data_IF_821675266358
#
_entry.id   IF_821675266358
#
_cell.length_a   1.000
_cell.length_b   1.000
_cell.length_c   1.000
_cell.angle_alpha   90.00
_cell.angle_beta   90.00
_cell.angle_gamma   90.00
#
_symmetry.space_group_name_H-M   'P 1'
#
loop_
_entity.id
_entity.type
_entity.pdbx_description
1 polymer ?
#
# COMPACT_ATOMS: atom_id res chain seq x y z
N UNK A 1 -24.50 32.04 21.68
CA UNK A 1 -23.72 31.84 23.02
C UNK A 1 -22.61 30.91 22.48
N UNK A 2 -22.76 30.40 21.46
CA UNK A 2 -21.28 28.95 20.95
C UNK A 2 -20.74 30.27 20.30
N UNK A 3 -20.76 31.25 19.20
CA UNK A 3 -20.27 32.47 18.21
C UNK A 3 -19.02 33.03 18.99
N UNK A 4 -18.95 33.40 20.34
CA UNK A 4 -17.87 34.57 21.07
C UNK A 4 -17.06 33.39 21.68
N UNK A 5 -16.73 31.93 21.62
CA UNK A 5 -15.72 31.54 21.81
C UNK A 5 -14.55 31.60 20.72
N UNK A 6 -13.22 31.77 21.21
CA UNK A 6 -11.84 31.67 20.43
C UNK A 6 -12.02 30.09 19.04
N UNK A 7 -11.69 30.56 18.22
CA UNK A 7 -11.34 29.54 17.17
C UNK A 7 -10.16 28.24 17.93
N UNK A 8 -9.71 28.42 18.59
CA UNK A 8 -8.76 27.49 19.03
C UNK A 8 -9.94 26.23 19.87
N UNK A 9 -10.63 26.95 20.63
CA UNK A 9 -11.66 25.89 21.77
C UNK A 9 -12.25 24.99 20.26
N UNK A 10 -12.71 25.88 19.53
CA UNK A 10 -13.37 24.90 18.39
C UNK A 10 -12.79 23.60 17.98
N UNK A 11 -11.45 24.58 17.40
CA UNK A 11 -10.18 23.09 16.81
C UNK A 11 -9.97 21.83 18.21
N UNK A 12 -9.72 22.65 19.23
CA UNK A 12 -9.86 21.38 20.48
C UNK A 12 -10.69 20.64 21.02
N UNK A 13 -12.21 20.80 20.48
CA UNK A 13 -13.42 20.33 20.55
C UNK A 13 -13.43 19.14 19.59
N UNK A 14 -13.21 19.91 17.99
CA UNK A 14 -13.64 19.40 16.76
C UNK A 14 -12.45 18.42 16.73
N UNK A 15 -10.84 18.11 17.38
CA UNK A 15 -10.17 17.39 17.20
C UNK A 15 -10.83 16.32 18.24
N UNK A 16 -11.26 15.92 19.13
CA UNK A 16 -12.61 14.96 20.23
C UNK A 16 -13.53 14.41 19.33
N UNK A 17 -13.71 15.03 18.46
CA UNK A 17 -14.85 14.55 17.84
C UNK A 17 -14.63 13.22 16.36
N UNK A 18 -15.11 12.11 16.89
CA UNK A 18 -14.45 11.39 15.83
C UNK A 18 -15.44 10.86 14.60
N UNK A 19 -16.90 11.06 14.77
CA UNK A 19 -17.95 10.67 13.64
C UNK A 19 -18.18 11.87 12.78
N UNK A 20 -17.81 11.10 11.70
CA UNK A 20 -18.10 11.88 10.44
C UNK A 20 -19.44 12.84 10.06
N UNK A 21 -20.53 12.13 11.12
CA UNK A 21 -22.26 12.24 10.77
C UNK A 21 -22.14 13.64 11.97
N UNK A 22 -21.42 13.78 13.09
CA UNK A 22 -21.32 14.55 14.09
C UNK A 22 -20.62 16.32 13.13
N UNK A 23 -20.09 15.92 12.34
CA UNK A 23 -19.57 17.00 11.47
C UNK A 23 -20.56 17.36 10.80
N UNK A 24 -21.07 16.81 9.81
CA UNK A 24 -21.95 16.95 8.97
C UNK A 24 -22.83 18.33 9.73
N UNK A 25 -23.64 17.68 11.41
CA UNK A 25 -24.57 17.78 11.72
C UNK A 25 -23.93 19.33 12.23
N UNK A 26 -22.55 19.43 12.46
CA UNK A 26 -21.97 20.81 13.01
C UNK A 26 -22.06 21.29 11.87
N UNK A 27 -21.82 21.08 10.56
CA UNK A 27 -21.98 22.12 9.47
C UNK A 27 -23.32 22.99 9.04
N UNK A 28 -23.98 22.40 10.12
CA UNK A 28 -25.64 22.65 9.85
C UNK A 28 -26.32 23.95 10.45
N UNK A 29 -25.48 23.69 11.72
CA UNK A 29 -25.55 24.46 12.45
C UNK A 29 -25.80 26.56 12.58
N UNK A 30 -24.13 26.38 12.09
CA UNK A 30 -24.38 27.97 11.93
C UNK A 30 -22.62 28.11 11.12
N UNK A 31 -22.73 29.33 10.09
CA UNK A 31 -21.52 29.49 9.21
C UNK A 31 -19.82 29.55 9.84
N UNK A 32 -20.08 30.00 10.98
CA UNK A 32 -18.86 29.68 11.73
C UNK A 32 -18.32 28.11 11.85
N UNK A 33 -19.36 27.31 12.49
CA UNK A 33 -19.22 26.11 12.81
C UNK A 33 -18.79 25.45 11.16
N UNK A 34 -19.93 25.76 10.30
CA UNK A 34 -19.76 24.85 8.98
C UNK A 34 -17.91 25.50 8.15
N UNK A 35 -17.79 26.54 8.38
CA UNK A 35 -16.67 27.18 8.12
C UNK A 35 -15.17 26.45 8.65
N UNK A 36 -15.46 26.06 9.99
CA UNK A 36 -14.29 25.45 11.27
C UNK A 36 -14.28 24.19 11.18
N UNK A 37 -15.48 23.71 10.91
CA UNK A 37 -16.01 22.32 10.77
C UNK A 37 -15.81 20.96 9.32
N UNK A 38 -15.97 22.26 8.06
CA UNK A 38 -15.57 21.70 6.75
C UNK A 38 -14.58 21.39 6.11
N UNK A 39 -13.22 21.66 7.05
CA UNK A 39 -11.81 21.12 6.45
C UNK A 39 -11.58 19.67 7.27
N UNK A 40 -12.34 19.64 8.66
CA UNK A 40 -12.14 18.41 8.85
C UNK A 40 -13.10 17.34 8.10
N UNK A 41 -14.16 17.63 7.61
CA UNK A 41 -15.25 17.08 6.83
C UNK A 41 -14.46 16.18 5.45
N UNK A 42 -13.81 17.14 4.92
CA UNK A 42 -12.76 16.65 3.79
C UNK A 42 -11.63 16.23 3.75
N UNK A 43 -10.87 16.42 5.11
CA UNK A 43 -9.52 15.95 5.39
C UNK A 43 -9.21 14.62 4.95
N UNK A 44 -10.38 13.26 5.50
CA UNK A 44 -10.14 12.36 4.73
C UNK A 44 -11.46 12.05 4.10
N UNK A 45 -10.73 11.53 2.51
CA UNK A 45 -11.99 10.97 1.61
C UNK A 45 -11.61 9.38 1.65
N UNK A 46 -12.87 8.89 1.58
CA UNK A 46 -12.90 7.47 1.43
C UNK A 46 -14.00 7.03 0.06
N UNK A 47 -13.19 6.27 -0.67
CA UNK A 47 -13.70 5.61 -1.87
C UNK A 47 -13.85 4.33 -1.74
N UNK A 48 -15.09 3.57 -2.05
CA UNK A 48 -15.30 2.44 -1.85
C UNK A 48 -16.06 1.82 -3.31
N UNK A 49 -15.37 0.32 -3.45
CA UNK A 49 -16.09 -0.50 -4.13
C UNK A 49 -17.33 -0.94 -3.56
N UNK A 50 -18.40 -1.07 -4.26
CA UNK A 50 -19.80 -1.69 -3.39
C UNK A 50 -19.11 -3.11 -3.48
N UNK A 51 -18.45 -3.83 -3.94
CA UNK A 51 -18.39 -5.29 -3.46
C UNK A 51 -17.31 -5.87 -3.75
N UNK A 52 -16.29 -6.61 -3.77
CA UNK A 52 -15.89 -7.43 -4.40
C UNK A 52 -15.55 -7.93 -5.52
N UNK A 53 -16.53 -8.47 -5.99
CA UNK A 53 -17.04 -8.51 -7.50
C UNK A 53 -17.09 -7.74 -8.27
N UNK A 54 -17.02 -6.72 -8.11
CA UNK A 54 -17.03 -5.49 -8.92
C UNK A 54 -16.00 -4.17 -8.62
N UNK A 55 -14.85 -4.23 -8.62
CA UNK A 55 -13.57 -3.46 -8.07
C UNK A 55 -13.39 -2.00 -8.67
N UNK A 56 -13.95 -2.21 -9.97
CA UNK A 56 -13.70 -1.31 -10.83
C UNK A 56 -15.06 -0.21 -10.44
N UNK A 57 -16.03 -0.48 -10.11
CA UNK A 57 -17.22 0.34 -9.39
C UNK A 57 -17.31 1.14 -8.32
N UNK A 58 -16.26 2.02 -8.36
CA UNK A 58 -15.87 2.83 -7.62
C UNK A 58 -16.37 4.12 -7.43
N UNK A 59 -17.40 4.66 -6.31
CA UNK A 59 -17.98 6.06 -6.66
C UNK A 59 -17.21 7.36 -6.01
N UNK A 60 -16.53 8.01 -7.46
CA UNK A 60 -15.85 8.82 -7.07
C UNK A 60 -16.94 10.17 -7.76
N UNK A 61 -17.87 9.74 -8.54
CA UNK A 61 -18.90 11.31 -8.59
C UNK A 61 -19.39 11.76 -7.91
N UNK A 62 -20.13 11.70 -7.00
CA UNK A 62 -20.25 12.21 -5.53
C UNK A 62 -19.27 13.39 -5.09
N UNK A 63 -17.63 13.60 -5.48
CA UNK A 63 -16.82 14.22 -4.96
C UNK A 63 -16.56 15.08 -6.19
N UNK A 64 -17.01 15.18 -7.59
CA UNK A 64 -16.82 15.41 -8.93
C UNK A 64 -17.90 16.72 -8.96
N UNK A 65 -18.85 16.27 -8.10
CA UNK A 65 -20.51 17.63 -8.75
C UNK A 65 -20.32 18.62 -7.62
N UNK A 66 -20.72 19.56 -8.69
CA UNK A 66 -21.04 21.03 -7.98
C UNK A 66 -19.40 21.42 -7.68
N UNK A 67 -19.81 22.29 -6.23
CA UNK A 67 -17.94 22.58 -5.19
C UNK A 67 -17.98 21.86 -4.12
N UNK A 68 -18.18 20.43 -4.44
CA UNK A 68 -17.58 19.93 -4.01
C UNK A 68 -16.13 19.37 -4.29
N UNK A 69 -15.63 19.70 -5.76
CA UNK A 69 -14.24 19.86 -6.26
C UNK A 69 -13.53 20.99 -5.68
N UNK A 70 -14.01 21.81 -5.20
CA UNK A 70 -13.58 23.39 -4.57
C UNK A 70 -13.29 22.95 -3.15
N UNK A 71 -13.86 21.14 -2.87
CA UNK A 71 -13.66 21.31 -1.25
C UNK A 71 -12.79 20.53 -1.39
N UNK A 72 -12.37 20.10 -2.15
CA UNK A 72 -11.12 18.60 -2.28
C UNK A 72 -9.43 19.02 -2.03
N UNK A 73 -9.28 20.38 -1.84
CA UNK A 73 -8.09 21.17 -1.18
C UNK A 73 -7.69 20.70 0.25
N UNK A 74 -9.03 20.67 0.81
CA UNK A 74 -8.47 20.22 2.43
C UNK A 74 -8.16 18.83 2.29
N UNK A 75 -8.61 17.86 1.34
CA UNK A 75 -7.92 16.27 1.67
C UNK A 75 -6.62 16.18 1.66
N UNK A 76 -6.61 15.35 2.90
CA UNK A 76 -4.93 15.20 3.06
C UNK A 76 -4.62 13.40 3.27
N UNK A 77 -5.72 12.91 3.30
CA UNK A 77 -5.96 11.43 3.31
C UNK A 77 -7.19 10.74 2.14
N UNK A 78 -6.21 10.03 1.19
CA UNK A 78 -7.19 8.81 0.13
C UNK A 78 -7.11 8.09 0.72
N UNK A 79 -8.24 7.29 0.78
CA UNK A 79 -8.20 5.78 0.67
C UNK A 79 -8.99 5.00 -0.31
N UNK A 80 -8.48 4.10 -1.00
CA UNK A 80 -9.89 3.87 -2.23
C UNK A 80 -9.73 1.52 -1.53
N UNK A 81 -10.94 1.51 -1.34
CA UNK A 81 -10.91 -0.11 -0.41
C UNK A 81 -12.23 -0.71 -0.64
N UNK A 82 -11.99 -1.83 -0.85
CA UNK A 82 -13.34 -2.97 -0.62
C UNK A 82 -13.34 -3.66 0.57
N UNK A 83 -14.74 -3.69 0.23
CA UNK A 83 -14.69 -4.83 1.61
C UNK A 83 -13.68 -6.23 1.23
N UNK A 84 -13.84 -7.07 2.57
CA UNK A 84 -13.20 -8.28 2.25
C UNK A 84 -14.20 -9.10 2.72
N UNK A 85 -14.83 -10.37 2.31
CA UNK A 85 -15.27 -11.22 2.96
C UNK A 85 -15.22 -12.85 2.63
N UNK A 86 -14.05 -12.69 1.00
CA UNK A 86 -13.91 -14.09 0.57
C UNK A 86 -12.47 -13.95 0.10
N UNK A 87 -12.12 -15.62 0.55
CA UNK A 87 -10.77 -15.43 -0.14
C UNK A 87 -10.13 -16.22 -0.99
N UNK A 88 -10.17 -15.00 -2.31
CA UNK A 88 -10.12 -15.19 -3.38
C UNK A 88 -8.69 -15.34 -3.85
N UNK A 89 -8.33 -16.28 -4.86
CA UNK A 89 -6.79 -17.14 -5.29
C UNK A 89 -6.83 -15.44 -6.14
N UNK A 90 -8.16 -15.18 -7.04
CA UNK A 90 -7.83 -14.56 -8.20
C UNK A 90 -8.66 -13.11 -7.75
N UNK A 91 -7.86 -12.35 -7.05
CA UNK A 91 -8.90 -11.25 -6.68
C UNK A 91 -8.55 -9.87 -7.67
N UNK A 92 -7.66 -10.14 -8.62
CA UNK A 92 -7.34 -9.32 -9.81
C UNK A 92 -8.15 -8.94 -10.72
N UNK A 93 -8.89 -7.86 -11.09
CA UNK A 93 -9.56 -7.65 -11.94
C UNK A 93 -9.45 -8.47 -13.30
N UNK A 94 -7.60 -8.30 -13.72
CA UNK A 94 -6.71 -8.88 -14.89
C UNK A 94 -7.55 -10.54 -14.95
N UNK A 95 -7.74 -10.87 -14.14
CA UNK A 95 -8.39 -12.37 -13.67
C UNK A 95 -9.12 -12.86 -14.11
N UNK A 96 -10.26 -12.27 -13.88
CA UNK A 96 -11.46 -12.25 -14.38
C UNK A 96 -11.75 -11.95 -15.96
N UNK A 97 -10.95 -11.16 -16.42
CA UNK A 97 -10.85 -10.92 -17.93
C UNK A 97 -10.73 -12.02 -18.41
N UNK A 98 -9.45 -12.86 -18.13
CA UNK A 98 -9.10 -14.05 -18.76
C UNK A 98 -10.30 -14.94 -18.40
N UNK A 99 -10.91 -15.10 -17.22
CA UNK A 99 -11.66 -16.44 -17.10
C UNK A 99 -12.97 -15.83 -17.56
N UNK A 100 -13.48 -15.15 -19.01
CA UNK A 100 -14.38 -14.53 -19.56
C UNK A 100 -13.73 -14.57 -20.53
N UNK A 101 -12.60 -14.39 -21.12
CA UNK A 101 -12.34 -14.88 -22.56
C UNK A 101 -12.09 -16.46 -22.67
N UNK A 102 -11.82 -17.45 -21.71
CA UNK A 102 -11.90 -18.81 -21.98
C UNK A 102 -13.24 -19.15 -22.02
N UNK A 103 -14.41 -18.76 -21.02
CA UNK A 103 -15.78 -19.34 -21.03
C UNK A 103 -16.68 -19.28 -22.30
N UNK A 104 -16.06 -18.04 -22.96
CA UNK A 104 -16.70 -17.69 -24.27
C UNK A 104 -15.81 -18.39 -25.42
N UNK A 105 -14.86 -19.50 -25.69
CA UNK A 105 -14.49 -20.14 -26.63
C UNK A 105 -15.61 -20.91 -27.54
N UNK A 106 -16.87 -20.52 -27.50
CA UNK A 106 -17.59 -21.79 -28.12
C UNK A 106 -18.26 -21.03 -29.07
N UNK A 107 -18.23 -19.60 -29.41
CA UNK A 107 -19.15 -19.52 -30.60
C UNK A 107 -18.50 -17.84 -30.61
N UNK A 108 -18.43 -17.32 -32.19
CA UNK A 108 -17.99 -16.23 -33.06
C UNK A 108 -18.13 -14.90 -32.10
N UNK A 109 -17.08 -14.35 -31.65
CA UNK A 109 -16.88 -13.02 -32.19
C UNK A 109 -16.05 -12.71 -31.01
N UNK A 110 -14.53 -12.69 -31.58
CA UNK A 110 -13.74 -12.06 -30.61
C UNK A 110 -13.00 -10.73 -31.25
N UNK A 111 -13.48 -9.83 -31.70
CA UNK A 111 -12.58 -8.51 -31.76
C UNK A 111 -13.89 -7.11 -31.16
N UNK A 112 -14.30 -7.65 -30.00
CA UNK A 112 -15.64 -6.66 -29.43
C UNK A 112 -15.09 -7.11 -27.68
N UNK A 113 -14.59 -8.49 -27.74
CA UNK A 113 -14.31 -8.83 -26.56
C UNK A 113 -13.12 -8.87 -25.82
N UNK A 114 -12.04 -8.73 -26.69
CA UNK A 114 -10.67 -8.21 -25.85
C UNK A 114 -10.95 -6.97 -25.50
N UNK A 115 -11.72 -5.85 -25.73
CA UNK A 115 -11.91 -4.85 -24.87
C UNK A 115 -12.31 -4.78 -23.78
N UNK A 116 -13.66 -5.43 -23.76
CA UNK A 116 -14.48 -5.59 -22.14
C UNK A 116 -13.84 -5.84 -21.08
N UNK A 117 -12.24 -6.42 -20.83
CA UNK A 117 -12.08 -6.77 -19.47
C UNK A 117 -10.93 -5.70 -19.40
N UNK A 118 -10.04 -5.32 -20.22
CA UNK A 118 -8.94 -4.01 -20.33
C UNK A 118 -9.78 -2.89 -20.26
N UNK A 119 -11.14 -3.37 -20.39
CA UNK A 119 -11.88 -1.73 -19.88
C UNK A 119 -12.21 -1.48 -18.55
N UNK A 120 -12.51 -2.65 -17.58
CA UNK A 120 -13.06 -2.49 -16.38
C UNK A 120 -11.78 -1.91 -15.75
N UNK A 121 -10.32 -2.30 -15.90
CA UNK A 121 -9.17 -2.23 -15.73
C UNK A 121 -9.19 -0.33 -15.83
N UNK A 122 -9.11 -0.30 -17.09
CA UNK A 122 -8.70 1.16 -17.32
C UNK A 122 -10.03 1.74 -16.73
N UNK A 123 -11.04 1.52 -16.65
CA UNK A 123 -12.43 2.30 -15.86
C UNK A 123 -12.03 2.40 -14.37
N UNK A 124 -11.78 2.02 -13.83
CA UNK A 124 -10.79 2.34 -12.46
C UNK A 124 -9.76 3.00 -12.47
N UNK A 125 -8.55 2.92 -13.73
CA UNK A 125 -7.79 4.24 -13.79
C UNK A 125 -8.56 5.31 -14.00
N UNK A 126 -8.97 5.58 -14.76
CA UNK A 126 -9.89 6.91 -15.61
C UNK A 126 -10.28 7.27 -14.25
N UNK A 127 -11.41 6.57 -13.71
CA UNK A 127 -12.07 6.79 -12.67
C UNK A 127 -11.67 7.43 -11.03
N UNK A 128 -10.36 6.75 -11.17
CA UNK A 128 -9.47 7.15 -9.95
C UNK A 128 -8.50 8.33 -9.99
N UNK A 129 -7.91 8.36 -11.68
CA UNK A 129 -7.41 9.18 -11.99
C UNK A 129 -7.98 10.42 -12.23
N UNK A 130 -9.25 10.93 -12.70
CA UNK A 130 -10.00 11.96 -12.90
C UNK A 130 -10.19 12.75 -11.51
N UNK A 131 -10.24 11.49 -10.28
CA UNK A 131 -10.88 12.18 -9.53
C UNK A 131 -9.41 12.71 -8.49
N UNK A 132 -8.28 11.80 -8.69
CA UNK A 132 -6.68 12.38 -7.98
C UNK A 132 -6.33 13.49 -8.27
N UNK A 133 -6.52 13.84 -9.81
CA UNK A 133 -6.27 15.41 -10.63
C UNK A 133 -7.01 16.08 -10.26
N UNK A 134 -8.13 16.25 -9.18
CA UNK A 134 -8.70 17.16 -8.37
C UNK A 134 -8.33 17.75 -7.28
N UNK A 135 -7.17 17.36 -6.70
CA UNK A 135 -6.48 17.23 -5.52
C UNK A 135 -5.24 18.56 -5.41
N UNK A 136 -5.11 19.22 -4.68
CA UNK A 136 -4.33 19.92 -4.99
C UNK A 136 -2.76 19.20 -4.55
N UNK A 137 -2.25 19.69 -5.45
CA UNK A 137 -0.65 19.07 -5.27
C UNK A 137 0.12 19.29 -3.97
N UNK A 138 0.75 17.97 -3.63
CA UNK A 138 1.39 17.97 -2.29
C UNK A 138 0.63 18.52 -1.25
N UNK A 139 -0.50 17.94 -1.26
CA UNK A 139 -1.56 17.85 -0.73
C UNK A 139 -1.82 16.76 0.61
N UNK A 140 -1.73 15.58 -0.27
CA UNK A 140 -1.63 14.60 0.20
C UNK A 140 -0.54 14.25 1.64
N UNK A 141 -1.01 13.83 2.46
CA UNK A 141 -0.19 13.25 3.76
C UNK A 141 -0.16 11.23 3.33
N UNK A 142 -1.50 11.16 3.56
CA UNK A 142 -1.57 10.12 2.95
C UNK A 142 -2.20 9.11 1.93
N UNK A 143 -1.88 7.89 0.99
CA UNK A 143 -2.63 7.44 0.41
C UNK A 143 -2.96 5.87 0.78
N UNK A 144 -3.96 4.92 0.32
CA UNK A 144 -4.40 3.91 0.56
C UNK A 144 -5.25 3.31 -0.93
N UNK A 145 -4.30 2.27 -1.14
CA UNK A 145 -4.87 1.26 -2.15
C UNK A 145 -5.20 0.14 -1.32
N UNK A 146 -6.28 -0.31 -1.07
CA UNK A 146 -7.00 -1.45 -0.47
C UNK A 146 -8.07 -2.15 -1.05
N UNK A 147 -7.18 -2.59 -2.52
CA UNK A 147 -8.47 -2.97 -3.59
C UNK A 147 -8.19 -4.32 -3.20
N UNK A 148 -7.01 -5.05 -3.18
CA UNK A 148 -6.07 -6.22 -3.31
C UNK A 148 -6.13 -6.59 -4.70
N UNK A 149 -5.58 -5.81 -5.90
CA UNK A 149 -5.58 -5.46 -7.01
C UNK A 149 -4.65 -5.01 -7.62
N UNK A 150 -3.41 -5.14 -9.11
CA UNK A 150 -2.62 -4.47 -9.63
C UNK A 150 -3.06 -2.69 -8.86
N UNK A 151 -2.06 -1.53 -9.16
CA UNK A 151 -2.30 -0.76 -9.26
C UNK A 151 -2.25 0.33 -10.25
N UNK A 152 -3.11 0.51 -10.84
CA UNK A 152 -2.32 1.22 -12.32
C UNK A 152 -1.14 2.42 -12.26
N UNK A 153 -0.59 2.13 -13.65
CA UNK A 153 1.03 2.78 -13.68
C UNK A 153 0.85 4.19 -13.59
N UNK A 154 -0.47 4.72 -13.65
CA UNK A 154 -1.13 6.01 -14.19
C UNK A 154 -1.01 6.99 -13.08
N UNK A 155 -0.94 5.77 -11.81
CA UNK A 155 -1.23 6.37 -10.61
C UNK A 155 -0.04 6.31 -8.98
N UNK A 156 0.96 5.02 -9.49
CA UNK A 156 1.63 4.72 -8.94
C UNK A 156 3.40 4.34 -9.76
N UNK A 157 3.07 4.09 -11.02
CA UNK A 157 4.22 4.05 -12.14
C UNK A 157 5.49 5.34 -11.45
N UNK A 158 6.43 5.03 -12.29
CA UNK A 158 7.54 6.84 -12.06
C UNK A 158 6.87 7.04 -12.95
N UNK A 159 6.25 7.56 -13.32
CA UNK A 159 5.13 8.82 -14.20
C UNK A 159 3.72 8.83 -13.68
N UNK A 160 3.56 7.98 -13.01
CA UNK A 160 2.15 7.91 -12.15
C UNK A 160 1.96 9.79 -11.45
N UNK A 161 0.92 9.79 -11.31
CA UNK A 161 -0.01 10.88 -10.43
C UNK A 161 0.43 11.26 -9.11
N UNK A 162 0.77 9.90 -8.44
CA UNK A 162 1.48 9.93 -7.03
C UNK A 162 2.55 10.74 -6.80
N UNK A 163 3.82 10.09 -7.48
CA UNK A 163 5.39 10.62 -7.86
C UNK A 163 5.64 11.34 -8.28
N UNK A 164 4.72 11.89 -9.06
CA UNK A 164 4.70 13.00 -9.87
C UNK A 164 4.48 14.60 -9.35
N UNK A 165 3.48 14.45 -7.96
CA UNK A 165 2.45 15.74 -7.78
C UNK A 165 2.25 15.47 -5.87
N UNK A 166 2.18 14.11 -5.36
CA UNK A 166 2.37 14.04 -3.98
C UNK A 166 3.86 13.66 -3.80
N UNK A 167 5.03 13.84 -3.94
CA UNK A 167 6.02 13.56 -3.47
C UNK A 167 6.34 13.33 -1.68
N UNK A 168 5.56 14.53 -1.43
CA UNK A 168 5.46 14.84 0.48
C UNK A 168 5.00 13.85 1.11
N UNK A 169 4.49 12.69 0.57
CA UNK A 169 3.59 11.66 1.33
C UNK A 169 4.00 11.37 2.33
N UNK A 170 3.52 10.35 3.76
CA UNK A 170 3.68 10.31 5.12
C UNK A 170 3.81 8.96 5.04
N UNK A 171 2.39 8.81 4.46
CA UNK A 171 2.07 7.14 4.56
C UNK A 171 1.43 6.85 3.77
N UNK A 172 2.03 5.34 3.06
CA UNK A 172 1.08 4.55 2.03
C UNK A 172 0.76 3.08 2.61
N UNK A 173 0.11 2.81 2.28
CA UNK A 173 -1.14 1.48 2.44
C UNK A 173 -1.51 0.96 1.05
N UNK A 174 -0.81 -0.38 0.87
CA UNK A 174 -1.25 -0.82 -0.64
C UNK A 174 -1.58 -2.59 0.35
N UNK A 175 -2.90 -2.95 -0.29
CA UNK A 175 -3.07 -4.31 -0.70
C UNK A 175 -3.33 -4.84 -1.71
N UNK A 176 -1.96 -5.53 -2.72
CA UNK A 176 -1.96 -5.81 -4.06
C UNK A 176 -2.41 -6.84 -4.16
N UNK A 177 -3.34 -7.35 -5.48
CA UNK A 177 -3.40 -9.04 -5.91
C UNK A 177 -2.08 -9.34 -5.89
N UNK A 178 -2.40 -10.91 -6.11
CA UNK A 178 -1.63 -11.88 -6.04
C UNK A 178 -1.39 -12.68 -7.72
N UNK A 179 -0.28 -12.97 -7.83
CA UNK A 179 -0.38 -13.87 -9.43
C UNK A 179 -0.76 -13.04 -10.96
N UNK A 180 -1.23 -12.03 -10.66
CA UNK A 180 -1.51 -11.16 -11.71
C UNK A 180 -0.49 -11.06 -12.70
N UNK A 181 -1.23 -11.91 -13.90
CA UNK A 181 -0.01 -12.01 -14.96
C UNK A 181 0.30 -10.52 -15.58
N UNK A 182 0.06 -9.52 -15.69
CA UNK A 182 0.27 -7.89 -16.06
C UNK A 182 0.99 -7.41 -14.77
N UNK A 183 1.37 -8.54 -13.91
CA UNK A 183 2.73 -7.51 -13.03
C UNK A 183 3.80 -8.72 -13.37
N UNK A 184 3.88 -9.30 -14.18
CA UNK A 184 5.28 -9.86 -14.55
C UNK A 184 6.05 -8.90 -15.64
N UNK A 185 5.55 -8.40 -16.30
CA UNK A 185 6.05 -7.37 -17.38
C UNK A 185 7.11 -6.53 -17.24
N UNK A 186 6.95 -5.57 -15.84
CA UNK A 186 7.92 -4.85 -15.15
C UNK A 186 7.20 -3.95 -15.99
N UNK A 187 6.54 -3.34 -17.10
CA UNK A 187 6.49 -2.11 -17.18
C UNK A 187 5.39 -1.00 -16.68
N UNK A 188 4.59 -1.98 -15.54
CA UNK A 188 3.37 -1.83 -14.49
C UNK A 188 3.86 -1.59 -12.96
N UNK A 189 5.50 -1.74 -12.84
CA UNK A 189 5.84 -1.71 -11.64
C UNK A 189 5.59 -0.61 -10.85
N UNK A 190 5.38 -0.73 -9.58
CA UNK A 190 4.76 0.31 -8.41
C UNK A 190 6.21 0.89 -8.06
N UNK A 191 6.20 2.58 -8.18
CA UNK A 191 7.00 3.03 -8.17
C UNK A 191 7.28 4.22 -6.68
N UNK A 192 8.00 3.38 -5.53
CA UNK A 192 8.12 4.43 -4.25
C UNK A 192 9.12 4.91 -4.42
N UNK A 193 10.18 5.00 -5.57
CA UNK A 193 11.05 5.72 -5.35
C UNK A 193 11.04 7.78 -4.95
N UNK A 194 9.86 8.55 -5.63
CA UNK A 194 9.99 10.01 -5.60
C UNK A 194 9.38 9.65 -3.93
N UNK A 195 9.44 9.49 -2.80
CA UNK A 195 8.16 9.48 -2.05
C UNK A 195 9.95 9.53 -0.65
N UNK A 196 10.27 10.87 -0.44
CA UNK A 196 11.03 10.78 0.93
C UNK A 196 10.87 10.90 2.18
N UNK A 197 9.36 10.97 2.54
CA UNK A 197 8.84 11.65 3.26
C UNK A 197 8.22 10.35 4.39
N UNK A 198 8.04 9.58 3.74
CA UNK A 198 7.28 8.02 4.72
C UNK A 198 7.63 8.10 5.84
N UNK A 199 6.64 7.91 6.72
CA UNK A 199 6.97 7.25 8.08
C UNK A 199 6.03 6.16 8.73
N UNK A 200 5.37 5.66 7.16
CA UNK A 200 4.35 4.73 7.50
C UNK A 200 4.22 3.80 5.87
N UNK A 201 4.48 2.92 6.29
CA UNK A 201 4.82 2.06 5.40
C UNK A 201 3.84 0.57 5.50
N UNK A 202 3.00 0.15 4.81
CA UNK A 202 2.04 -0.73 5.08
C UNK A 202 1.72 -1.40 3.40
N UNK A 203 1.77 -2.99 3.54
CA UNK A 203 1.73 -3.30 2.39
C UNK A 203 1.47 -4.95 2.57
N UNK A 204 0.83 -5.42 1.99
CA UNK A 204 0.38 -6.77 1.60
C UNK A 204 0.18 -6.92 0.23
N UNK A 205 0.67 -8.68 0.27
CA UNK A 205 0.56 -9.21 -0.99
C UNK A 205 1.63 -8.44 -2.32
N UNK A 206 2.90 -9.04 -1.56
CA UNK A 206 4.34 -8.48 -2.54
C UNK A 206 4.67 -9.74 -2.78
N UNK A 207 4.83 -10.14 -4.04
CA UNK A 207 5.25 -11.46 -4.28
C UNK A 207 6.48 -11.53 -5.76
N UNK A 208 6.34 -10.38 -6.12
CA UNK A 208 7.21 -10.00 -7.55
C UNK A 208 8.22 -9.23 -7.19
N UNK A 209 9.58 -9.39 -8.27
CA UNK A 209 10.96 -8.93 -8.30
C UNK A 209 10.17 -6.97 -8.03
N UNK A 210 10.17 -6.52 -8.72
CA UNK A 210 9.58 -5.19 -9.26
C UNK A 210 8.83 -4.72 -7.68
N UNK A 211 7.66 -5.45 -6.87
CA UNK A 211 7.54 -4.46 -6.01
C UNK A 211 8.21 -4.79 -4.65
N UNK A 212 9.24 -6.10 -4.69
CA UNK A 212 10.45 -6.45 -3.54
C UNK A 212 11.45 -5.00 -4.08
N UNK A 213 11.82 -4.71 -5.38
CA UNK A 213 12.57 -3.91 -5.50
C UNK A 213 12.08 -2.15 -5.40
N UNK A 214 10.79 -2.20 -5.45
CA UNK A 214 10.40 -0.76 -5.22
C UNK A 214 10.64 -0.46 -3.30
N UNK A 215 9.66 -1.37 -3.08
CA UNK A 215 9.77 -1.79 -1.25
C UNK A 215 10.95 -1.01 -0.74
N UNK A 216 12.75 -2.08 -1.35
CA UNK A 216 13.41 -1.79 -1.30
C UNK A 216 14.21 -0.54 -1.12
N UNK A 217 13.59 0.21 -2.52
CA UNK A 217 14.11 1.65 -2.75
C UNK A 217 13.56 3.28 -1.63
N UNK A 218 12.24 2.52 -1.19
CA UNK A 218 11.24 3.35 0.23
C UNK A 218 12.14 2.77 1.38
N UNK A 219 12.44 1.77 1.62
CA UNK A 219 12.72 1.67 3.18
C UNK A 219 14.04 2.28 3.11
N UNK A 220 15.20 2.37 1.96
CA UNK A 220 16.25 3.06 1.92
C UNK A 220 15.90 4.60 2.48
N UNK A 221 15.39 5.04 1.55
CA UNK A 221 15.08 6.40 1.55
C UNK A 221 14.40 6.70 2.73
N UNK A 222 13.64 6.10 3.32
CA UNK A 222 12.97 6.49 4.52
C UNK A 222 13.18 5.63 5.83
N UNK A 223 14.65 4.92 5.97
CA UNK A 223 15.12 4.42 6.59
C UNK A 223 15.11 5.08 8.27
N UNK A 224 15.77 6.16 8.09
CA UNK A 224 15.74 7.16 9.43
C UNK A 224 15.14 7.40 10.23
N UNK A 225 13.88 8.13 9.37
CA UNK A 225 12.24 8.71 9.90
C UNK A 225 11.55 7.68 10.23
N UNK A 226 11.67 6.71 9.32
CA UNK A 226 10.05 5.24 9.35
C UNK A 226 9.83 4.72 10.57
N UNK A 227 8.63 5.12 11.23
CA UNK A 227 8.24 5.10 12.01
C UNK A 227 7.25 3.59 12.42
N UNK A 228 6.83 3.34 11.23
CA UNK A 228 5.83 2.15 11.40
C UNK A 228 6.00 1.29 9.76
N UNK A 229 6.39 -0.27 9.99
CA UNK A 229 6.09 -0.76 9.51
C UNK A 229 5.70 -2.15 9.34
N UNK A 230 4.70 -2.01 7.83
CA UNK A 230 3.75 -3.57 8.30
C UNK A 230 4.01 -4.37 7.14
N UNK A 231 4.51 -5.02 6.86
CA UNK A 231 4.82 -6.28 5.89
C UNK A 231 3.85 -7.84 6.05
N UNK A 232 3.29 -7.84 4.68
CA UNK A 232 2.35 -9.29 5.08
C UNK A 232 2.79 -9.48 3.55
N UNK A 233 3.49 -11.03 3.38
CA UNK A 233 3.50 -11.92 2.48
C UNK A 233 2.28 -12.89 2.71
N UNK A 234 1.66 -13.06 1.09
CA UNK A 234 0.29 -13.75 0.37
C UNK A 234 1.38 -15.68 0.44
N UNK A 235 1.24 -16.33 1.00
CA UNK A 235 1.48 -17.37 0.07
C UNK A 235 0.81 -18.01 -0.90
N UNK A 236 1.40 -18.62 -1.94
CA UNK A 236 0.70 -18.85 -3.24
C UNK A 236 0.52 -20.77 -2.96
N UNK A 237 -0.63 -21.21 -3.22
CA UNK A 237 -0.39 -22.80 -3.45
C UNK A 237 0.78 -23.35 -4.76
N UNK A 238 1.70 -24.18 -3.82
CA UNK A 238 3.02 -24.18 -4.56
C UNK A 238 4.60 -23.40 -3.94
N UNK A 239 4.04 -22.42 -3.19
CA UNK A 239 5.30 -22.48 -2.20
C UNK A 239 5.37 -23.47 -0.88
N UNK A 240 4.97 -24.97 -1.63
CA UNK A 240 6.00 -25.77 -0.69
C UNK A 240 7.17 -25.36 0.04
N UNK A 241 7.51 -25.41 1.60
CA UNK A 241 8.35 -25.30 2.19
C UNK A 241 9.22 -26.31 1.58
N UNK A 242 10.41 -25.71 0.77
CA UNK A 242 11.69 -26.40 0.43
C UNK A 242 12.18 -25.89 -1.04
N UNK A 243 11.75 -24.99 -1.91
CA UNK A 243 12.54 -24.56 -3.06
C UNK A 243 13.73 -24.34 -2.42
N UNK A 244 15.05 -25.18 -2.09
CA UNK A 244 16.28 -25.08 -2.24
C UNK A 244 16.34 -24.54 -3.59
N UNK A 245 16.90 -23.22 -3.99
CA UNK A 245 17.19 -22.94 -5.36
C UNK A 245 19.00 -23.80 -5.27
N UNK A 246 18.51 -25.13 -6.55
CA UNK A 246 19.23 -25.88 -7.02
C UNK A 246 20.19 -25.14 -7.93
N UNK A 247 21.63 -24.31 -6.87
CA UNK A 247 22.32 -23.60 -8.18
C UNK A 247 23.94 -25.25 -7.76
N UNK A 248 23.86 -26.04 -8.06
CA UNK A 248 24.87 -27.21 -8.38
C UNK A 248 25.90 -26.21 -8.33
N UNK A 249 26.86 -25.79 -7.04
CA UNK A 249 27.81 -25.94 -6.80
C UNK A 249 28.48 -26.32 -5.55
N UNK A 250 28.99 -27.41 -6.16
CA UNK A 250 29.80 -28.42 -4.57
C UNK A 250 31.12 -27.83 -4.42
N UNK A 251 31.08 -26.62 -3.95
CA UNK A 251 32.50 -26.45 -3.03
C UNK A 251 32.19 -26.64 -1.61
N UNK A 252 32.97 -27.72 -1.53
CA UNK A 252 33.30 -27.63 0.40
C UNK A 252 33.85 -27.11 1.11
N UNK A 253 33.07 -26.26 1.90
CA UNK A 253 34.04 -25.53 3.19
C UNK A 253 33.21 -25.73 4.56
N UNK A 254 33.14 -26.65 5.19
CA UNK A 254 32.28 -27.22 6.30
C UNK A 254 32.58 -25.71 7.83
N UNK A 255 33.14 -24.55 7.43
CA UNK A 255 33.25 -23.11 8.31
C UNK A 255 32.38 -22.53 8.01
N UNK A 256 31.59 -22.04 7.26
CA UNK A 256 30.90 -21.01 6.78
C UNK A 256 29.30 -21.39 6.41
N UNK A 257 28.54 -22.36 7.10
CA UNK A 257 27.33 -22.49 6.86
C UNK A 257 26.15 -21.56 7.16
N UNK A 258 26.39 -20.91 8.05
CA UNK A 258 25.38 -19.77 8.46
C UNK A 258 25.41 -18.75 7.36
N UNK A 259 26.73 -18.66 7.04
CA UNK A 259 26.77 -17.21 5.74
C UNK A 259 26.06 -17.78 4.62
N UNK A 260 26.20 -19.08 4.35
CA UNK A 260 26.02 -19.54 2.91
C UNK A 260 24.39 -19.88 3.46
N UNK A 261 23.57 -19.78 4.61
CA UNK A 261 22.46 -20.00 4.59
C UNK A 261 21.53 -18.54 4.49
N UNK A 262 22.07 -17.96 4.83
CA UNK A 262 21.73 -16.33 4.92
C UNK A 262 21.21 -16.05 3.76
N UNK A 263 22.23 -15.93 2.95
CA UNK A 263 22.40 -15.96 0.86
C UNK A 263 21.41 -16.29 0.76
N UNK A 264 20.43 -17.18 0.86
CA UNK A 264 19.20 -17.78 0.43
C UNK A 264 18.03 -17.04 0.74
N UNK A 265 17.90 -16.07 2.49
CA UNK A 265 17.05 -15.00 2.06
C UNK A 265 16.70 -14.43 1.35
N UNK A 266 16.01 -14.27 0.27
CA UNK A 266 16.02 -13.08 -1.03
C UNK A 266 15.21 -12.49 -0.53
N UNK A 267 13.91 -12.32 0.37
CA UNK A 267 13.38 -11.27 1.42
C UNK A 267 13.72 -10.35 1.95
N UNK A 268 15.23 -11.03 3.08
CA UNK A 268 15.97 -10.52 3.70
C UNK A 268 16.88 -9.07 3.41
N UNK A 269 17.69 -10.29 2.56
CA UNK A 269 18.48 -9.50 1.78
C UNK A 269 17.95 -8.69 0.36
N UNK A 270 16.97 -9.12 -0.17
CA UNK A 270 16.87 -7.86 -1.50
C UNK A 270 16.01 -6.53 -0.52
N UNK A 271 14.69 -7.61 -0.49
CA UNK A 271 13.77 -6.62 0.27
C UNK A 271 14.36 -5.60 1.45
N UNK A 272 14.79 -5.88 2.53
CA UNK A 272 14.75 -5.48 3.75
C UNK A 272 16.22 -4.56 3.91
N UNK A 273 17.07 -5.09 2.92
CA UNK A 273 18.71 -4.83 2.78
C UNK A 273 19.23 -4.87 3.49
N UNK A 274 18.93 -6.02 4.36
CA UNK A 274 19.71 -6.39 5.49
C UNK A 274 21.61 -6.76 5.07
N UNK A 275 22.08 -6.33 5.75
CA UNK A 275 23.39 -7.18 6.16
C UNK A 275 24.06 -7.57 6.79
N UNK A 276 24.49 -8.89 7.02
CA UNK A 276 25.21 -9.83 7.56
C UNK A 276 26.38 -9.52 7.88
N UNK A 277 26.32 -8.23 8.12
CA UNK A 277 27.74 -7.44 9.20
C UNK A 277 27.46 -7.29 10.72
N UNK A 278 28.51 -8.33 11.62
CA UNK A 278 28.73 -7.53 13.01
C UNK A 278 29.11 -6.54 13.11
N UNK A 279 29.44 -5.43 12.29
CA UNK A 279 30.13 -4.29 12.31
C UNK A 279 29.09 -3.01 12.28
N UNK A 280 28.22 -3.28 11.82
CA UNK A 280 26.82 -1.99 11.81
C UNK A 280 26.25 -1.57 13.39
N UNK A 281 26.75 -0.96 14.24
CA UNK A 281 26.86 -0.63 15.36
C UNK A 281 25.29 0.50 15.05
N UNK A 282 24.91 0.87 13.94
CA UNK A 282 24.01 2.09 13.96
C UNK A 282 22.58 1.04 13.15
N UNK A 283 21.72 1.44 13.57
CA UNK A 283 20.30 0.59 13.27
C UNK A 283 20.13 0.99 12.06
N UNK A 284 19.75 0.26 11.45
CA UNK A 284 18.82 0.48 9.66
C UNK A 284 17.88 1.43 10.17
N UNK A 285 16.86 1.18 11.11
CA UNK A 285 15.40 2.09 11.10
C UNK A 285 15.79 2.18 12.42
N UNK A 286 16.73 4.11 12.87
CA UNK A 286 16.64 4.32 14.16
C UNK A 286 14.86 4.73 15.09
N UNK A 287 14.32 5.02 14.32
CA UNK A 287 12.93 5.42 14.13
C UNK A 287 11.91 4.77 14.37
N UNK A 288 12.10 3.56 14.12
CA UNK A 288 10.87 2.48 14.36
C UNK A 288 10.67 2.54 15.46
N UNK A 289 8.91 2.68 16.08
CA UNK A 289 8.41 2.02 16.89
C UNK A 289 7.12 1.02 17.13
N UNK A 290 7.16 0.76 15.54
CA UNK A 290 6.17 -0.37 15.41
C UNK A 290 6.52 -0.84 14.00
N UNK A 291 6.27 -2.52 14.46
CA UNK A 291 6.73 -3.63 13.57
C UNK A 291 6.02 -4.48 13.19
N UNK A 292 4.98 -5.07 12.10
CA UNK A 292 4.19 -5.91 11.94
C UNK A 292 4.71 -6.13 10.74
N UNK A 293 5.43 -8.09 10.76
CA UNK A 293 5.72 -8.93 10.52
C UNK A 293 4.23 -10.10 10.30
N UNK A 294 3.96 -10.93 8.82
CA UNK A 294 3.03 -11.68 8.45
C UNK A 294 3.70 -12.50 7.23
N UNK A 295 3.38 -13.78 7.47
CA UNK A 295 3.76 -14.73 6.83
C UNK A 295 5.21 -14.37 5.66
N UNK A 296 6.20 -13.61 6.41
CA UNK A 296 7.65 -13.45 5.69
C UNK A 296 8.65 -14.61 6.18
N UNK A 297 9.29 -15.18 5.24
CA UNK A 297 10.41 -15.72 5.35
C UNK A 297 11.58 -15.44 6.07
N UNK A 298 11.76 -16.08 7.76
CA UNK A 298 13.00 -15.30 8.24
C UNK A 298 13.83 -16.03 8.41
N UNK A 299 13.73 -17.09 7.94
CA UNK A 299 15.08 -18.27 8.00
C UNK A 299 16.48 -17.49 7.84
N UNK A 300 16.90 -17.78 8.79
CA UNK A 300 18.62 -17.50 8.97
C UNK A 300 19.13 -15.98 8.94
N UNK A 301 17.80 -14.92 8.69
CA UNK A 301 18.25 -13.36 9.17
C UNK A 301 17.26 -12.99 10.11
N UNK A 302 17.09 -13.69 11.07
CA UNK A 302 16.75 -13.34 12.51
C UNK A 302 17.86 -12.34 13.15
N UNK A 303 19.64 -12.58 12.97
CA UNK A 303 20.37 -11.75 13.71
C UNK A 303 20.41 -10.44 13.04
N UNK A 304 20.58 -10.33 11.56
CA UNK A 304 20.39 -9.58 10.73
C UNK A 304 19.50 -8.71 11.27
N UNK A 305 18.33 -8.79 11.03
CA UNK A 305 16.70 -7.93 11.85
C UNK A 305 17.19 -7.71 12.85
N UNK A 306 18.01 -8.36 14.16
CA UNK A 306 17.93 -8.08 15.16
C UNK A 306 18.37 -6.54 15.31
N UNK A 307 19.82 -6.59 14.38
CA UNK A 307 21.06 -5.89 14.20
C UNK A 307 20.28 -4.64 13.87
N UNK A 308 19.25 -4.79 12.30
CA UNK A 308 18.59 -3.29 11.48
C UNK A 308 17.64 -2.72 12.59
N UNK A 309 16.79 -3.02 13.28
CA UNK A 309 15.92 -2.53 14.75
C UNK A 309 16.63 -1.80 16.31
N UNK A 310 16.34 -0.68 16.50
CA UNK A 310 16.32 -0.11 17.32
C UNK A 310 15.26 -0.58 18.23
N UNK A 311 15.87 -2.26 18.87
CA UNK A 311 14.72 -2.84 19.32
C UNK A 311 14.03 -1.88 20.92
N UNK A 312 15.39 -1.40 21.83
CA UNK A 312 14.48 -0.31 22.74
C UNK A 312 13.63 0.61 22.35
N UNK A 313 13.24 1.10 21.14
CA UNK A 313 12.40 2.01 20.97
C UNK A 313 11.03 1.48 20.19
N UNK A 314 10.89 -0.32 20.24
CA UNK A 314 10.20 -0.41 19.44
C UNK A 314 9.07 -0.39 20.49
N UNK A 315 7.81 -0.30 20.27
CA UNK A 315 6.31 -0.54 21.05
C UNK A 315 5.68 -1.52 20.81
N UNK A 316 5.56 -1.85 19.85
CA UNK A 316 4.70 -2.47 19.03
C UNK A 316 5.37 -3.31 18.32
N UNK A 317 5.55 -4.82 18.45
CA UNK A 317 6.12 -5.89 17.73
C UNK A 317 4.63 -6.86 17.23
N UNK A 318 4.57 -7.34 15.82
CA UNK A 318 3.22 -8.32 15.76
C UNK A 318 4.01 -9.28 14.77
N UNK A 319 4.42 -10.85 15.21
CA UNK A 319 4.73 -11.54 14.16
C UNK A 319 3.42 -12.71 13.87
N UNK A 320 3.26 -12.74 12.82
CA UNK A 320 2.22 -13.75 12.57
C UNK A 320 3.01 -15.03 11.64
N UNK A 321 2.64 -16.03 11.66
CA UNK A 321 2.97 -17.33 10.74
C UNK A 321 4.50 -17.16 9.74
N UNK A 322 5.47 -15.98 10.53
CA UNK A 322 6.92 -15.94 10.15
C UNK A 322 7.71 -17.13 10.77
N UNK A 323 8.02 -18.31 9.60
CA UNK A 323 9.17 -19.69 9.83
C UNK A 323 10.48 -18.76 10.67
N UNK A 324 10.65 -19.86 11.44
CA UNK A 324 11.75 -19.88 12.39
C UNK A 324 11.96 -18.51 13.10
N UNK A 325 10.70 -18.11 13.54
CA UNK A 325 10.86 -17.16 14.63
C UNK A 325 9.31 -17.74 15.64
N UNK A 326 9.14 -18.63 15.90
CA UNK A 326 8.53 -19.01 16.73
C UNK A 326 9.29 -19.73 17.96
#
# INVERSE_FOLDING_TARGET
MLEGLPKEVYWMVLNQVSDRRAFTQLCAVSKTLYELTLPKLYETVVISSESEKNLERINTKSFLIGNSTARLHYTKHVRISAPFHENLDERCIHFRDIDDQIKHNFDEELEEREAGGRTKFRKLEATTLTFLEQLKDESLKSFSWELGTCIPREILGSEGYLPCEQTSLEAITLITGIGCPDETDGWNAVDLSQFCALRRISWIGMQTDPYLQALRDALQKNSKHLTHLRLEHVPQDGDSDGSDGSDGSNDGDEKSGDRRAYCRNLFARECLGLVQSNATTEAIFPALTSLSLGSIPLKNAETALVNALNIRKLSHLTLRQCPSME
#
